data_IF_443638323060
#
_entry.id   IF_443638323060
#
_cell.length_a   1.000
_cell.length_b   1.000
_cell.length_c   1.000
_cell.angle_alpha   90.00
_cell.angle_beta   90.00
_cell.angle_gamma   90.00
#
_symmetry.space_group_name_H-M   'P 1'
#
loop_
_entity.id
_entity.type
_entity.pdbx_description
1 polymer ?
#
# COMPACT_ATOMS: atom_id res chain seq x y z
N UNK A 1 -10.27 -5.52 8.44
CA UNK A 1 -8.70 -4.94 8.59
C UNK A 1 -9.89 -3.44 8.87
N UNK A 2 -8.97 -2.60 9.42
CA UNK A 2 -9.30 -0.95 9.66
C UNK A 2 -8.38 -0.17 8.97
N UNK A 3 -8.77 1.35 8.68
CA UNK A 3 -7.79 2.27 8.07
C UNK A 3 -6.49 2.62 8.78
N UNK A 4 -5.43 2.76 8.73
CA UNK A 4 -4.19 2.56 9.34
C UNK A 4 -3.17 3.75 8.39
N UNK A 5 -3.25 4.97 8.86
CA UNK A 5 -3.52 6.25 8.01
C UNK A 5 -0.91 6.08 8.06
N UNK A 6 -0.64 5.43 9.58
CA UNK A 6 0.67 4.74 9.70
C UNK A 6 1.30 4.31 8.55
N UNK A 7 0.78 3.38 7.24
CA UNK A 7 0.83 2.78 6.70
C UNK A 7 1.91 3.00 5.78
N UNK A 8 0.92 4.32 5.64
CA UNK A 8 1.74 4.96 4.31
C UNK A 8 3.34 5.02 4.88
N UNK A 9 3.32 6.26 5.62
CA UNK A 9 4.55 6.35 6.92
C UNK A 9 5.54 4.99 6.40
N UNK A 10 5.38 4.32 7.60
CA UNK A 10 5.98 2.89 7.18
C UNK A 10 6.43 2.01 5.88
N UNK A 11 5.39 2.50 4.80
CA UNK A 11 6.12 1.58 3.78
C UNK A 11 7.03 2.59 3.13
N UNK A 12 7.06 3.91 3.32
CA UNK A 12 8.56 4.96 2.51
C UNK A 12 9.67 4.56 3.64
N UNK A 13 9.41 4.03 4.69
CA UNK A 13 10.67 3.95 5.60
C UNK A 13 11.60 2.40 4.87
N UNK A 14 10.97 1.27 4.23
CA UNK A 14 11.82 0.35 3.52
C UNK A 14 12.02 0.95 2.65
N UNK A 15 11.18 1.79 2.06
CA UNK A 15 11.29 2.15 0.37
C UNK A 15 12.14 2.94 0.15
N UNK A 16 13.01 3.30 1.58
CA UNK A 16 14.32 4.49 1.51
C UNK A 16 15.23 3.83 1.71
N UNK A 17 15.29 2.48 2.43
CA UNK A 17 16.19 1.96 2.32
C UNK A 17 16.71 0.30 1.27
N UNK A 18 15.86 0.48 0.30
CA UNK A 18 16.16 -0.49 -0.80
C UNK A 18 16.08 0.47 -1.92
N UNK A 19 16.61 0.31 -3.13
CA UNK A 19 16.85 0.62 -4.80
C UNK A 19 15.43 0.01 -5.40
N UNK A 20 15.04 -1.39 -4.64
CA UNK A 20 14.02 -2.12 -5.51
C UNK A 20 12.96 -2.25 -5.01
N UNK A 21 12.75 -1.57 -3.78
CA UNK A 21 11.29 -1.16 -3.41
C UNK A 21 10.73 -1.17 -4.11
N UNK A 22 9.39 -1.67 -4.36
CA UNK A 22 7.70 -1.18 -4.73
C UNK A 22 7.10 -0.47 -3.55
N UNK A 23 6.57 0.54 -3.28
CA UNK A 23 6.04 0.94 -2.18
C UNK A 23 3.89 0.88 -3.26
N UNK A 24 3.52 -0.14 -2.55
CA UNK A 24 2.32 -0.53 -3.16
C UNK A 24 1.32 0.17 -2.18
N UNK A 25 0.13 1.05 -2.86
CA UNK A 25 -1.37 1.48 -2.43
C UNK A 25 -1.92 0.47 -3.08
N UNK A 26 -3.32 -0.02 -1.81
CA UNK A 26 -4.15 -0.76 -2.55
C UNK A 26 -5.66 -0.58 -1.67
N UNK A 27 -7.10 -1.13 -2.22
CA UNK A 27 -7.93 -0.93 -1.18
C UNK A 27 -8.03 -2.67 -0.74
N UNK A 28 -8.01 -2.88 0.39
CA UNK A 28 -7.96 -4.41 1.23
C UNK A 28 -9.48 -4.34 1.75
N UNK A 29 -9.52 -5.66 1.37
CA UNK A 29 -11.04 -6.23 2.59
C UNK A 29 -10.90 -5.70 4.32
N UNK A 30 -11.94 -4.92 4.62
CA UNK A 30 -12.09 -4.36 6.01
C UNK A 30 -13.31 -4.87 6.19
N UNK A 31 -13.83 -4.27 7.52
CA UNK A 31 -14.50 -5.46 8.30
C UNK A 31 -15.99 -4.79 7.83
N UNK A 32 -15.94 -3.44 7.09
CA UNK A 32 -17.27 -2.67 6.74
C UNK A 32 -16.83 -2.20 4.56
N UNK A 33 -16.49 -3.28 4.10
CA UNK A 33 -16.05 -3.01 3.17
C UNK A 33 -14.68 -3.19 2.61
N UNK A 34 -14.13 -1.22 2.14
CA UNK A 34 -12.77 -1.52 1.82
C UNK A 34 -12.22 -0.32 2.35
N UNK A 35 -10.78 -0.75 2.80
CA UNK A 35 -9.77 0.60 3.39
C UNK A 35 -8.69 0.36 2.50
N UNK A 36 -8.22 1.69 2.79
CA UNK A 36 -6.96 1.96 2.13
C UNK A 36 -5.97 1.84 2.65
N UNK A 37 -4.57 0.69 2.26
CA UNK A 37 -3.80 0.07 2.67
C UNK A 37 -2.15 0.66 1.82
N UNK A 38 -1.22 0.73 2.60
CA UNK A 38 0.15 0.66 1.85
C UNK A 38 0.86 -0.23 2.78
N UNK A 39 2.00 -0.80 2.09
CA UNK A 39 3.25 -1.64 2.06
C UNK A 39 4.26 -1.51 1.33
N UNK A 40 5.46 -1.71 1.41
CA UNK A 40 6.75 -2.20 0.54
C UNK A 40 7.02 -3.55 0.36
N UNK A 41 7.46 -4.23 -0.84
CA UNK A 41 7.80 -4.66 -1.47
C UNK A 41 9.18 -5.39 -1.86
N UNK A 42 10.12 -5.42 -2.00
CA UNK A 42 11.33 -6.35 -2.46
C UNK A 42 11.25 -7.58 -2.78
N UNK A 43 11.21 -7.84 -4.64
CA UNK A 43 11.14 -9.08 -4.67
C UNK A 43 10.01 -9.35 -4.81
N UNK A 44 10.05 -10.79 -3.69
CA UNK A 44 8.86 -11.80 -3.31
C UNK A 44 8.32 -11.55 -2.02
N UNK A 45 9.00 -10.87 -1.18
CA UNK A 45 8.76 -10.59 0.04
C UNK A 45 8.26 -9.35 0.34
N UNK A 46 6.70 -8.97 1.02
CA UNK A 46 5.94 -8.06 1.78
C UNK A 46 6.63 -7.81 2.80
N UNK A 47 7.12 -6.36 3.00
CA UNK A 47 7.40 -5.24 4.44
C UNK A 47 6.23 -4.37 4.68
N UNK A 48 5.06 -4.98 5.50
CA UNK A 48 4.11 -4.36 6.15
C UNK A 48 4.55 -4.28 7.74
N UNK A 49 4.90 -3.13 8.01
CA UNK A 49 5.19 -3.10 9.37
C UNK A 49 4.26 -2.74 10.33
N UNK A 50 2.92 -2.50 9.98
CA UNK A 50 2.19 -1.96 10.82
C UNK A 50 1.17 -3.63 11.05
N UNK A 51 1.38 -4.76 10.32
CA UNK A 51 1.40 -5.85 10.47
C UNK A 51 2.08 -7.07 11.01
N UNK A 52 3.64 -7.02 10.75
CA UNK A 52 4.67 -7.56 10.90
C UNK A 52 5.72 -7.07 10.82
N UNK A 53 7.00 -6.93 12.30
CA UNK A 53 8.43 -6.86 12.20
C UNK A 53 9.34 -7.60 11.43
N UNK A 54 8.63 -8.87 10.40
CA UNK A 54 9.45 -9.44 9.66
C UNK A 54 9.06 -9.13 8.22
N UNK A 55 9.65 -10.04 6.74
CA UNK A 55 8.89 -9.71 5.84
C UNK A 55 8.23 -11.22 5.86
N UNK A 56 6.84 -10.64 4.73
CA UNK A 56 6.24 -12.35 4.67
C UNK A 56 6.30 -12.65 3.25
N UNK A 57 6.26 -13.59 3.18
CA UNK A 57 5.93 -13.94 1.43
C UNK A 57 5.39 -13.51 0.97
N UNK A 58 5.11 -12.76 -0.21
CA UNK A 58 3.95 -12.23 -1.18
C UNK A 58 2.92 -13.10 -1.52
N UNK A 59 2.49 -14.22 -1.75
CA UNK A 59 2.00 -15.12 -2.14
C UNK A 59 0.89 -15.21 -0.96
N UNK A 60 1.56 -15.69 0.56
CA UNK A 60 0.66 -15.69 1.84
C UNK A 60 0.10 -14.18 1.98
N UNK A 61 1.07 -13.17 1.94
CA UNK A 61 0.58 -11.72 2.64
C UNK A 61 -0.85 -11.30 1.76
N UNK A 62 -0.81 -11.72 0.27
CA UNK A 62 -1.69 -11.30 -0.56
C UNK A 62 -2.59 -12.22 -0.26
N UNK A 63 -2.82 -13.81 -0.48
CA UNK A 63 -3.55 -14.43 0.26
C UNK A 63 -4.15 -14.68 2.11
N UNK A 64 -3.68 -14.10 2.42
CA UNK A 64 -3.98 -12.91 3.62
C UNK A 64 -4.88 -12.14 4.11
N UNK A 65 -4.25 -11.43 3.04
CA UNK A 65 -4.76 -9.60 3.65
C UNK A 65 -6.18 -9.51 2.49
N UNK A 66 -6.34 -10.90 0.91
CA UNK A 66 -7.19 -10.67 -0.05
C UNK A 66 -6.72 -9.33 -0.61
N UNK A 67 -5.42 -8.96 -1.48
CA UNK A 67 -5.01 -8.45 -2.12
C UNK A 67 -5.42 -8.96 -3.19
N UNK A 68 -5.69 -7.69 -4.18
CA UNK A 68 -6.44 -8.57 -5.53
C UNK A 68 -5.30 -7.11 -6.40
N UNK A 69 -4.47 -7.81 -7.36
CA UNK A 69 -4.28 -7.18 -8.52
C UNK A 69 -4.60 -5.77 -8.70
N UNK A 70 -5.94 -5.83 -9.46
CA UNK A 70 -6.71 -4.74 -10.22
C UNK A 70 -6.72 -3.44 -8.66
N UNK A 71 -6.92 -4.07 -8.03
CA UNK A 71 -7.09 -3.28 -7.02
C UNK A 71 -5.67 -2.13 -5.76
N UNK A 72 -4.82 -2.44 -6.81
CA UNK A 72 -3.63 -1.49 -6.14
C UNK A 72 -2.77 -0.80 -7.52
N UNK A 73 -1.98 0.02 -6.89
CA UNK A 73 -1.44 1.02 -7.61
C UNK A 73 0.05 0.99 -6.93
N UNK A 74 1.21 0.61 -7.25
CA UNK A 74 2.91 0.50 -7.37
C UNK A 74 3.34 1.37 -7.74
N UNK A 75 4.59 2.02 -7.09
CA UNK A 75 5.23 3.07 -7.52
C UNK A 75 6.93 2.48 -6.97
N UNK A 76 7.47 2.45 -8.23
CA UNK A 76 8.90 2.34 -8.19
C UNK A 76 9.66 3.33 -7.08
N UNK A 77 10.82 3.22 -6.05
CA UNK A 77 11.24 4.49 -4.84
C UNK A 77 11.17 5.84 -5.73
N UNK A 78 12.29 6.12 -6.99
CA UNK A 78 12.21 7.02 -7.64
C UNK A 78 10.96 7.94 -7.56
N UNK A 79 10.10 7.06 -8.20
CA UNK A 79 8.17 7.91 -8.75
C UNK A 79 7.80 8.10 -7.15
N UNK A 80 7.58 7.16 -6.36
CA UNK A 80 7.61 7.29 -4.88
C UNK A 80 8.07 9.01 -4.29
N UNK A 81 9.29 9.06 -4.30
CA UNK A 81 9.74 10.13 -3.61
C UNK A 81 9.51 11.22 -5.01
N UNK A 82 9.26 11.42 -5.60
CA UNK A 82 9.16 12.32 -6.79
C UNK A 82 7.30 12.94 -6.14
N UNK A 83 6.87 11.58 -6.05
CA UNK A 83 5.25 12.53 -5.76
C UNK A 83 4.94 12.60 -4.56
N UNK A 84 5.77 12.37 -3.55
CA UNK A 84 5.81 12.10 -2.09
C UNK A 84 6.17 14.12 -1.98
N UNK A 85 7.56 14.15 -2.97
CA UNK A 85 7.69 15.61 -2.59
C UNK A 85 6.68 17.18 -3.12
N UNK A 86 6.14 16.30 -4.77
CA UNK A 86 4.93 17.20 -4.83
C UNK A 86 4.02 17.46 -4.58
N UNK A 87 3.22 16.33 -3.57
CA UNK A 87 2.28 16.53 -2.67
C UNK A 87 2.48 16.62 -1.51
N UNK A 88 3.41 16.29 -1.02
CA UNK A 88 4.00 16.66 0.56
C UNK A 88 3.37 15.79 1.38
N UNK A 89 2.81 14.52 0.85
CA UNK A 89 2.15 13.47 1.77
C UNK A 89 2.68 12.18 1.56
N UNK A 90 2.75 11.04 2.37
CA UNK A 90 2.99 9.39 2.12
C UNK A 90 2.13 8.97 1.30
N UNK A 91 0.88 9.44 0.61
CA UNK A 91 0.21 8.81 -0.20
C UNK A 91 -1.33 8.83 0.67
N UNK A 92 -2.37 8.12 -0.20
CA UNK A 92 -2.74 7.72 -1.82
C UNK A 92 -2.25 8.27 -2.77
N UNK A 93 -1.87 8.57 -3.46
CA UNK A 93 -1.15 9.38 -4.54
C UNK A 93 -1.89 9.47 -5.76
N UNK A 94 -2.83 8.10 -6.12
CA UNK A 94 -4.05 8.48 -7.40
C UNK A 94 -4.86 8.45 -6.56
N UNK A 95 -5.56 9.98 -6.04
CA UNK A 95 -6.57 10.28 -5.86
C UNK A 95 -7.64 10.04 -5.66
N UNK A 96 -8.06 9.85 -7.08
CA UNK A 96 -9.19 9.74 -8.10
C UNK A 96 -9.62 8.15 -7.51
N UNK A 97 -8.55 7.21 -7.88
CA UNK A 97 -8.97 5.73 -7.37
C UNK A 97 -8.96 5.66 -6.10
N UNK A 98 -8.16 6.17 -5.08
CA UNK A 98 -7.94 6.50 -3.84
C UNK A 98 -9.23 7.38 -3.23
N UNK A 99 -10.24 7.89 -3.59
CA UNK A 99 -11.36 8.98 -3.45
C UNK A 99 -11.62 8.42 -1.84
N UNK A 100 -11.63 8.09 -0.77
CA UNK A 100 -11.27 8.04 -0.18
C UNK A 100 -10.48 6.97 1.09
N UNK A 101 -10.76 7.29 2.71
CA UNK A 101 -10.25 6.02 3.51
C UNK A 101 -10.11 5.08 3.96
N UNK A 102 -12.36 5.00 3.56
CA UNK A 102 -12.99 3.56 3.74
C UNK A 102 -14.06 3.84 2.22
N UNK A 103 -14.30 2.80 2.09
CA UNK A 103 -15.82 3.08 1.18
C UNK A 103 -16.51 1.40 1.39
N UNK A 104 -18.01 0.94 1.31
CA UNK A 104 -18.67 0.14 1.31
C UNK A 104 -18.91 -0.28 -0.32
N UNK A 105 -18.36 0.05 -1.43
CA UNK A 105 -18.29 0.31 -2.93
C UNK A 105 -16.70 0.34 -3.52
N UNK A 106 -16.47 -0.81 -4.30
CA UNK A 106 -15.76 0.10 -5.41
C UNK A 106 -16.04 -0.13 -6.96
N UNK A 107 -15.95 1.11 -7.59
CA UNK A 107 -16.07 1.41 -8.86
C UNK A 107 -15.79 -0.25 -9.87
N UNK A 108 -16.76 -0.54 -10.70
CA UNK A 108 -15.89 -1.45 -11.62
C UNK A 108 -15.08 -1.01 -12.18
N UNK A 109 -13.83 -1.05 -12.45
CA UNK A 109 -12.74 -1.03 -13.39
C UNK A 109 -12.94 -1.43 -14.94
#
# INVERSE_FOLDING_TARGET
MHFKEQSFAAAMEICSESELAEVVHAWIPGDAGYVVHAWAEVEDAVYDLTESERPIAKADYYERMGVRPHLTRRYGRVEYFTLMAETGSFGPFDTKFFFANQTSFLPQA
#
